data_IF_387050632533
#
_entry.id   IF_387050632533
#
_cell.length_a   1.000
_cell.length_b   1.000
_cell.length_c   1.000
_cell.angle_alpha   90.00
_cell.angle_beta   90.00
_cell.angle_gamma   90.00
#
_symmetry.space_group_name_H-M   'P 1'
#
loop_
_entity.id
_entity.type
_entity.pdbx_description
1 polymer ?
#
# COMPACT_ATOMS: atom_id res chain seq x y z
N UNK A 1 10.93 -17.65 11.76
CA UNK A 1 10.73 -17.60 10.65
C UNK A 1 11.18 -18.78 9.95
N UNK A 2 10.73 -19.23 9.12
CA UNK A 2 10.68 -20.21 7.99
C UNK A 2 11.08 -19.53 6.57
N UNK A 3 12.11 -20.88 6.19
CA UNK A 3 13.02 -20.42 4.59
C UNK A 3 11.50 -20.37 3.83
N UNK A 4 11.91 -19.61 2.46
CA UNK A 4 10.35 -19.08 2.10
C UNK A 4 10.73 -20.53 1.02
N UNK A 5 9.69 -20.64 0.72
CA UNK A 5 8.79 -21.93 -0.08
C UNK A 5 9.36 -22.34 -1.20
N UNK A 6 10.36 -23.14 -2.46
CA UNK A 6 10.94 -23.18 -3.75
C UNK A 6 10.59 -22.77 -4.47
N UNK A 7 8.87 -22.87 -4.76
CA UNK A 7 8.05 -22.49 -5.90
C UNK A 7 8.57 -20.72 -6.00
N UNK A 8 8.45 -19.55 -4.71
CA UNK A 8 8.62 -18.84 -4.33
C UNK A 8 9.67 -18.37 -5.32
N UNK A 9 10.92 -18.87 -5.14
CA UNK A 9 12.16 -18.96 -5.95
C UNK A 9 12.32 -19.48 -7.07
N UNK A 10 11.29 -19.80 -7.86
CA UNK A 10 11.72 -20.02 -9.19
C UNK A 10 10.37 -19.87 -10.02
N UNK A 11 9.21 -19.23 -9.41
CA UNK A 11 8.44 -17.99 -10.07
C UNK A 11 8.89 -16.86 -9.81
N UNK A 12 9.71 -16.50 -8.74
CA UNK A 12 9.93 -14.90 -8.69
C UNK A 12 11.58 -14.92 -9.58
N UNK A 13 11.75 -15.92 -10.04
CA UNK A 13 13.16 -15.76 -11.25
C UNK A 13 12.13 -15.26 -12.70
N UNK A 14 10.81 -15.65 -13.25
CA UNK A 14 10.50 -15.61 -14.51
C UNK A 14 10.21 -13.92 -13.94
N UNK A 15 9.76 -13.04 -13.42
CA UNK A 15 9.29 -12.12 -12.85
C UNK A 15 10.41 -11.32 -13.63
N UNK A 16 9.73 -10.57 -14.78
CA UNK A 16 11.30 -9.11 -15.16
C UNK A 16 11.21 -7.99 -14.03
N UNK A 17 12.59 -7.54 -13.87
CA UNK A 17 13.36 -7.19 -13.13
C UNK A 17 14.22 -6.04 -13.50
N UNK A 18 14.05 -5.46 -14.85
CA UNK A 18 14.92 -5.42 -15.66
C UNK A 18 14.67 -3.66 -15.61
N UNK A 19 13.87 -3.34 -15.00
CA UNK A 19 13.31 -1.30 -14.76
C UNK A 19 14.29 -1.27 -13.70
N UNK A 20 13.91 -2.06 -12.94
CA UNK A 20 14.50 -2.00 -11.23
C UNK A 20 16.01 -1.77 -11.12
N UNK A 21 16.65 -2.53 -11.84
CA UNK A 21 17.63 -3.12 -11.91
C UNK A 21 18.56 -1.54 -12.51
N UNK A 22 18.40 -1.05 -14.03
CA UNK A 22 18.32 -0.13 -14.73
C UNK A 22 18.29 1.33 -13.89
N UNK A 23 17.25 1.72 -12.80
CA UNK A 23 17.27 2.58 -12.14
C UNK A 23 18.80 2.73 -10.92
N UNK A 24 18.93 3.63 -10.84
CA UNK A 24 20.43 4.08 -10.42
C UNK A 24 19.92 4.60 -9.03
N UNK A 25 18.79 5.30 -9.25
CA UNK A 25 18.72 5.65 -7.49
C UNK A 25 18.18 4.30 -6.55
N UNK A 26 17.28 3.04 -7.65
CA UNK A 26 16.89 2.34 -6.55
C UNK A 26 18.34 1.28 -6.28
N UNK A 27 19.17 1.25 -7.32
CA UNK A 27 20.38 0.68 -7.15
C UNK A 27 21.74 0.80 -6.12
N UNK A 28 21.19 2.35 -5.74
CA UNK A 28 22.20 3.06 -5.07
C UNK A 28 21.79 2.82 -3.76
N UNK A 29 20.33 2.71 -3.42
CA UNK A 29 19.48 2.52 -2.05
C UNK A 29 19.70 1.18 -1.60
N UNK A 30 19.87 0.28 -2.95
CA UNK A 30 19.83 -1.37 -2.66
C UNK A 30 21.45 -1.93 -2.24
N UNK A 31 22.35 -1.10 -2.63
CA UNK A 31 24.27 -1.00 -2.44
C UNK A 31 23.90 -0.42 -1.25
N UNK A 32 23.93 0.49 -0.57
CA UNK A 32 24.00 1.25 0.63
C UNK A 32 23.28 1.25 1.64
N UNK A 33 21.91 0.06 1.20
CA UNK A 33 20.70 0.08 2.16
C UNK A 33 21.14 0.00 4.26
N UNK A 34 22.27 -0.80 4.29
CA UNK A 34 22.71 -1.09 5.84
C UNK A 34 23.34 0.52 6.17
N UNK A 35 24.61 0.84 5.73
CA UNK A 35 24.60 2.37 5.79
C UNK A 35 23.60 3.62 6.23
N UNK A 36 22.26 3.87 4.94
CA UNK A 36 21.28 3.87 5.02
C UNK A 36 20.44 4.15 6.14
N UNK A 37 19.90 2.96 6.75
CA UNK A 37 19.53 2.33 7.48
C UNK A 37 19.59 3.00 8.66
N UNK A 38 21.32 2.48 9.11
CA UNK A 38 22.14 3.26 10.34
C UNK A 38 21.75 4.25 10.41
N UNK A 39 21.81 4.96 9.64
CA UNK A 39 21.95 6.54 9.36
C UNK A 39 21.12 7.42 9.89
N UNK A 40 19.99 7.07 9.13
CA UNK A 40 18.27 7.26 9.22
C UNK A 40 17.67 6.63 10.36
N UNK A 41 18.01 5.51 11.02
CA UNK A 41 17.65 4.82 12.16
C UNK A 41 18.06 6.26 13.94
N UNK A 42 19.67 6.52 13.38
CA UNK A 42 19.84 7.18 14.56
C UNK A 42 19.49 8.42 14.57
N UNK A 43 19.25 8.97 13.11
CA UNK A 43 18.57 10.57 13.15
C UNK A 43 17.34 10.36 13.67
N UNK A 44 16.60 9.54 13.69
CA UNK A 44 15.19 9.29 14.35
C UNK A 44 15.44 9.19 16.31
N UNK A 45 16.32 8.73 16.50
CA UNK A 45 16.58 9.10 17.92
C UNK A 45 17.61 10.58 18.58
N UNK A 46 18.48 10.72 17.35
CA UNK A 46 18.67 11.94 17.84
C UNK A 46 17.82 13.36 17.39
N UNK A 47 17.01 13.18 16.80
CA UNK A 47 15.95 13.79 16.84
C UNK A 47 15.28 14.94 18.20
N UNK A 48 14.94 13.74 18.66
CA UNK A 48 14.09 14.29 19.90
C UNK A 48 15.02 14.77 21.13
N UNK A 49 15.93 14.01 21.31
CA UNK A 49 17.14 14.15 21.98
C UNK A 49 17.84 15.46 21.75
N UNK A 50 17.67 16.25 20.63
CA UNK A 50 18.15 17.58 20.42
C UNK A 50 17.31 18.74 20.50
N UNK A 51 16.47 18.37 20.05
CA UNK A 51 15.23 19.49 19.51
C UNK A 51 14.20 19.49 21.04
N UNK A 52 13.91 18.85 21.50
CA UNK A 52 12.51 19.28 22.98
C UNK A 52 13.88 17.89 24.15
N UNK A 53 15.17 18.32 24.03
CA UNK A 53 15.97 17.46 25.43
C UNK A 53 14.97 16.37 25.68
N UNK A 54 14.62 15.32 25.20
CA UNK A 54 14.25 13.91 25.52
C UNK A 54 15.30 12.82 26.08
N UNK A 55 15.64 12.35 26.61
CA UNK A 55 16.80 11.25 27.59
C UNK A 55 16.61 10.35 26.07
N UNK A 56 17.89 9.89 26.49
CA UNK A 56 18.77 8.95 24.79
C UNK A 56 17.31 7.45 24.79
N UNK A 57 17.45 7.25 26.54
CA UNK A 57 17.07 6.04 26.50
C UNK A 57 15.59 5.57 26.09
N UNK A 58 14.25 6.93 26.52
CA UNK A 58 13.09 7.34 26.18
C UNK A 58 13.02 7.42 24.91
N UNK A 59 14.13 7.88 23.84
CA UNK A 59 13.93 8.21 22.34
C UNK A 59 14.27 6.65 21.67
N UNK A 60 15.28 6.23 22.27
CA UNK A 60 15.76 4.57 21.73
C UNK A 60 14.71 3.85 21.73
N UNK A 61 13.60 3.48 22.99
CA UNK A 61 12.72 2.99 23.25
C UNK A 61 11.50 3.38 22.11
N UNK A 62 10.69 4.37 22.29
CA UNK A 62 9.65 5.19 21.78
C UNK A 62 10.13 5.23 20.63
N UNK A 63 10.90 6.02 20.08
CA UNK A 63 10.82 6.79 18.56
C UNK A 63 11.67 5.59 17.74
N UNK A 64 12.13 4.59 17.86
CA UNK A 64 13.01 3.46 17.35
C UNK A 64 12.02 2.75 17.50
N UNK A 65 12.74 1.67 18.64
CA UNK A 65 11.88 0.46 18.79
C UNK A 65 9.84 0.21 18.66
N UNK A 66 9.25 1.10 19.51
CA UNK A 66 7.90 0.91 19.97
C UNK A 66 7.41 1.71 18.30
N UNK A 67 7.68 2.95 17.70
CA UNK A 67 7.14 2.87 16.62
C UNK A 67 7.73 2.00 15.19
N UNK A 68 9.00 1.36 15.30
CA UNK A 68 9.05 0.38 14.70
C UNK A 68 8.01 -0.39 14.69
N UNK A 69 7.92 -1.19 16.08
CA UNK A 69 6.95 -2.66 16.25
C UNK A 69 5.82 -1.99 15.60
N UNK A 70 5.14 -1.01 16.28
CA UNK A 70 3.80 -0.34 15.91
C UNK A 70 3.52 -0.75 14.21
N UNK A 71 4.51 -0.02 13.60
CA UNK A 71 4.28 0.30 12.04
C UNK A 71 4.41 -1.12 10.98
N UNK A 72 5.62 -1.96 11.44
CA UNK A 72 5.28 -3.20 11.56
C UNK A 72 3.92 -4.60 11.39
N UNK A 73 3.20 -4.12 12.95
CA UNK A 73 2.16 -4.42 13.46
C UNK A 73 1.12 -4.27 12.07
N UNK A 74 1.20 -2.87 11.74
CA UNK A 74 0.23 -1.91 10.95
C UNK A 74 0.21 -3.05 10.11
N UNK A 75 1.36 -2.67 9.44
CA UNK A 75 1.90 -2.99 7.80
C UNK A 75 1.43 -4.50 7.58
N UNK A 76 1.64 -5.90 8.64
CA UNK A 76 1.39 -6.74 8.55
C UNK A 76 -0.07 -6.85 8.52
N UNK A 77 -1.09 -6.01 9.36
CA UNK A 77 -2.23 -6.65 9.89
C UNK A 77 -2.97 -5.87 7.95
N UNK A 78 -2.02 -5.57 6.76
CA UNK A 78 -2.75 -5.72 5.84
C UNK A 78 -2.98 -7.32 5.33
N UNK A 79 -1.59 -8.01 5.55
CA UNK A 79 -1.56 -9.21 4.89
C UNK A 79 -2.21 -10.59 5.23
N UNK A 80 -2.57 -9.77 6.50
CA UNK A 80 -3.83 -10.71 7.62
C UNK A 80 -5.17 -10.50 7.77
N UNK A 81 -5.07 -9.36 8.89
CA UNK A 81 -6.83 -8.77 8.68
C UNK A 81 -7.83 -8.39 7.49
N UNK A 82 -6.89 -7.85 6.48
CA UNK A 82 -7.36 -7.53 5.12
C UNK A 82 -7.87 -8.80 4.67
N UNK A 83 -8.11 -10.15 5.37
CA UNK A 83 -8.52 -10.65 4.16
C UNK A 83 -9.44 -11.73 5.05
N UNK A 84 -9.52 -11.29 6.23
CA UNK A 84 -10.82 -11.50 7.06
C UNK A 84 -12.09 -11.05 6.91
N UNK A 85 -12.33 -9.92 7.33
CA UNK A 85 -13.57 -9.01 7.23
C UNK A 85 -13.73 -7.84 6.44
N UNK A 86 -14.52 -8.19 5.31
CA UNK A 86 -14.43 -7.06 4.21
C UNK A 86 -15.39 -7.47 2.66
N UNK A 87 -15.49 -6.91 1.62
CA UNK A 87 -16.22 -7.28 0.50
C UNK A 87 -15.67 -7.20 -0.52
N UNK A 88 -16.24 -7.96 -1.68
CA UNK A 88 -15.40 -8.40 -3.01
C UNK A 88 -16.26 -7.30 -4.00
N UNK A 89 -15.90 -6.20 -4.37
CA UNK A 89 -16.83 -5.91 -5.24
C UNK A 89 -16.49 -5.86 -6.61
N UNK A 90 -15.54 -5.62 -6.76
CA UNK A 90 -14.39 -5.91 -8.27
C UNK A 90 -14.31 -7.30 -8.79
N UNK A 91 -13.87 -7.97 -7.64
CA UNK A 91 -13.47 -9.67 -8.11
C UNK A 91 -13.90 -10.32 -7.28
N UNK A 92 -14.74 -11.40 -7.31
CA UNK A 92 -14.91 -12.16 -6.33
C UNK A 92 -14.08 -13.54 -6.06
N UNK A 93 -13.62 -13.57 -7.45
CA UNK A 93 -12.34 -15.16 -7.06
C UNK A 93 -11.23 -14.70 -6.86
N UNK A 94 -10.84 -13.57 -6.80
CA UNK A 94 -9.65 -13.50 -5.68
C UNK A 94 -10.14 -13.37 -3.92
N UNK A 95 -8.70 -13.84 -3.79
CA UNK A 95 -8.68 -13.50 -2.28
C UNK A 95 -8.83 -11.98 -1.57
N UNK A 96 -8.06 -11.21 -1.85
CA UNK A 96 -8.61 -9.47 -1.52
C UNK A 96 -9.89 -9.55 -1.10
N UNK A 97 -10.22 -8.44 0.02
CA UNK A 97 -11.19 -8.08 0.19
C UNK A 97 -11.21 -6.56 0.57
N UNK A 98 -12.15 -5.51 0.66
CA UNK A 98 -12.47 -4.50 0.87
C UNK A 98 -12.60 -4.09 2.06
N UNK A 99 -11.95 -2.91 2.99
CA UNK A 99 -12.12 -3.19 4.12
C UNK A 99 -12.31 -1.99 4.49
N UNK A 100 -13.03 -1.03 4.63
CA UNK A 100 -13.47 0.62 5.19
C UNK A 100 -12.65 1.27 6.07
N UNK A 101 -12.11 0.24 7.50
CA UNK A 101 -11.72 0.28 8.50
C UNK A 101 -10.24 -0.06 8.37
N UNK A 102 -9.80 -0.99 7.79
CA UNK A 102 -8.32 -1.10 7.08
C UNK A 102 -7.73 0.51 6.54
N UNK A 103 -9.10 0.70 5.36
CA UNK A 103 -8.44 1.49 4.67
C UNK A 103 -8.01 3.14 5.73
N UNK A 104 -8.83 3.31 6.60
CA UNK A 104 -8.09 4.48 7.75
C UNK A 104 -7.21 4.38 8.50
N UNK A 105 -6.84 3.15 9.01
CA UNK A 105 -5.48 2.78 9.76
C UNK A 105 -4.77 2.72 9.31
N UNK A 106 -4.61 2.27 8.23
CA UNK A 106 -3.42 2.32 6.60
C UNK A 106 -3.70 2.81 5.57
N UNK A 107 -3.73 4.39 6.25
CA UNK A 107 -3.71 5.79 5.07
C UNK A 107 -4.14 5.17 4.01
N UNK A 108 -4.81 4.40 3.26
CA UNK A 108 -5.08 4.18 1.90
C UNK A 108 -5.49 2.83 1.64
N UNK A 109 -4.70 2.08 2.24
CA UNK A 109 -4.33 0.39 1.74
C UNK A 109 -5.30 -0.39 2.24
N UNK A 110 -6.28 -0.53 2.45
CA UNK A 110 -7.55 -0.89 2.70
C UNK A 110 -8.82 -1.50 1.23
N UNK A 111 -8.16 -0.77 0.69
CA UNK A 111 -8.94 -0.65 -0.70
C UNK A 111 -8.29 -2.29 -1.40
N UNK A 112 -8.60 -3.29 -1.00
CA UNK A 112 -7.19 -4.59 -1.84
C UNK A 112 -7.75 -5.38 -2.42
N UNK A 113 -9.55 -4.92 -2.39
CA UNK A 113 -9.89 -6.10 -3.86
C UNK A 113 -9.51 -4.95 -4.62
N UNK A 114 -9.94 -3.72 -5.00
CA UNK A 114 -9.75 -2.77 -6.19
C UNK A 114 -8.04 -2.73 -6.39
N UNK A 115 -7.49 -2.89 -5.51
CA UNK A 115 -5.63 -2.70 -5.86
C UNK A 115 -5.38 -4.06 -7.00
N UNK A 116 -5.65 -5.27 -5.95
CA UNK A 116 -5.19 -6.49 -6.90
C UNK A 116 -6.02 -6.97 -8.24
N UNK A 117 -7.00 -5.95 -8.44
CA UNK A 117 -8.00 -5.93 -9.39
C UNK A 117 -7.12 -4.99 -10.75
N UNK A 118 -6.83 -4.16 -10.13
CA UNK A 118 -6.59 -2.69 -11.07
C UNK A 118 -4.89 -2.29 -10.59
N UNK A 119 -3.69 -2.78 -10.68
CA UNK A 119 -2.49 -3.00 -9.82
C UNK A 119 -1.87 -1.90 -10.73
N UNK A 120 -2.14 -1.68 -11.51
CA UNK A 120 -1.65 -0.24 -12.50
C UNK A 120 -1.90 1.38 -11.79
N UNK A 121 -3.39 1.24 -11.53
CA UNK A 121 -3.87 2.25 -10.57
C UNK A 121 -2.90 2.79 -9.91
N UNK A 122 -2.71 4.48 -9.81
CA UNK A 122 -1.81 4.75 -8.57
C UNK A 122 -2.58 5.22 -7.64
N UNK A 123 -3.99 5.21 -7.64
CA UNK A 123 -4.58 5.67 -6.62
C UNK A 123 -4.98 4.51 -5.30
N UNK A 124 -4.85 3.13 -6.05
CA UNK A 124 -4.90 1.78 -5.07
C UNK A 124 -6.43 2.22 -4.65
N UNK A 125 -7.15 2.92 -5.01
CA UNK A 125 -8.73 2.63 -4.60
C UNK A 125 -9.77 3.34 -5.77
N UNK A 126 -10.63 3.02 -5.46
CA UNK A 126 -11.67 3.90 -6.86
C UNK A 126 -12.20 5.18 -6.05
N UNK A 127 -12.25 5.60 -4.85
CA UNK A 127 -12.24 7.11 -4.30
C UNK A 127 -11.23 7.55 -3.90
N UNK A 128 -10.20 7.57 -4.47
CA UNK A 128 -9.22 8.42 -4.67
C UNK A 128 -8.85 8.88 -2.76
N UNK A 129 -8.85 10.54 -3.05
CA UNK A 129 -8.41 11.86 -2.32
C UNK A 129 -9.06 11.39 -0.71
N UNK A 130 -10.03 11.35 -0.88
CA UNK A 130 -11.24 11.05 0.33
C UNK A 130 -11.00 10.06 1.44
N UNK A 131 -10.05 9.20 0.83
CA UNK A 131 -10.04 8.13 1.89
C UNK A 131 -8.21 7.53 1.53
N UNK A 132 -7.61 8.38 0.80
CA UNK A 132 -6.10 8.11 1.12
C UNK A 132 -4.81 9.04 1.28
N UNK A 133 -3.93 9.24 2.14
CA UNK A 133 -3.04 10.11 2.05
C UNK A 133 -2.13 10.21 1.06
N UNK A 134 -1.48 9.27 0.37
CA UNK A 134 -0.27 8.61 -0.05
C UNK A 134 -1.50 9.13 -1.10
N UNK A 135 -2.66 8.54 -2.02
CA UNK A 135 -2.96 9.47 -3.25
C UNK A 135 -2.97 11.07 -3.19
N UNK A 136 -3.44 11.44 -2.29
CA UNK A 136 -3.24 12.99 -1.84
C UNK A 136 -1.75 13.31 -2.20
N UNK A 137 -0.57 13.13 -1.43
CA UNK A 137 0.61 13.39 -1.84
C UNK A 137 1.54 12.94 -3.19
N UNK A 138 0.83 12.04 -4.32
CA UNK A 138 1.19 11.88 -5.19
C UNK A 138 0.64 12.97 -6.30
N UNK A 139 -0.57 13.38 -5.82
CA UNK A 139 -1.22 14.88 -6.53
C UNK A 139 -0.63 15.58 -6.21
N UNK A 140 -0.30 16.13 -4.54
CA UNK A 140 0.54 17.18 -4.76
C UNK A 140 1.94 17.35 -5.45
N UNK A 141 2.53 16.11 -5.33
CA UNK A 141 4.06 15.94 -6.05
C UNK A 141 3.45 16.29 -7.99
N UNK A 142 2.19 15.51 -8.08
CA UNK A 142 2.21 15.68 -9.60
C UNK A 142 1.48 17.56 -9.90
N UNK A 143 0.61 18.02 -9.20
CA UNK A 143 0.42 19.65 -9.11
C UNK A 143 2.12 20.65 -9.06
N UNK A 144 3.32 19.67 -8.70
CA UNK A 144 4.47 20.39 -8.12
C UNK A 144 5.35 20.41 -9.35
N UNK A 145 5.02 19.36 -10.67
CA UNK A 145 5.32 18.75 -11.45
C UNK A 145 6.80 18.20 -11.14
N UNK A 146 6.63 17.56 -10.18
CA UNK A 146 7.49 16.32 -9.36
C UNK A 146 7.17 14.77 -10.07
N UNK A 147 5.65 14.89 -10.44
CA UNK A 147 5.51 13.41 -10.93
C UNK A 147 4.28 13.61 -11.87
N UNK A 148 4.19 12.96 -12.80
CA UNK A 148 3.71 12.60 -13.89
C UNK A 148 3.48 11.42 -14.51
N UNK A 149 2.21 11.28 -15.52
CA UNK A 149 1.59 10.08 -16.64
C UNK A 149 1.09 8.87 -15.25
N UNK A 150 0.58 9.75 -14.36
CA UNK A 150 -0.54 9.23 -13.17
C UNK A 150 -1.69 7.98 -14.22
N UNK A 151 -1.42 6.86 -13.63
CA UNK A 151 -2.48 6.45 -14.68
C UNK A 151 -3.28 5.90 -13.76
N UNK A 152 -4.76 5.99 -13.95
CA UNK A 152 -6.18 5.77 -13.35
C UNK A 152 -7.34 4.57 -13.96
N UNK A 153 -7.82 3.87 -13.54
CA UNK A 153 -8.49 2.99 -14.07
C UNK A 153 -9.86 4.04 -14.47
N UNK A 154 -10.24 3.79 -15.96
CA UNK A 154 -11.84 4.67 -15.75
C UNK A 154 -12.83 3.95 -15.09
N UNK A 155 -13.87 5.04 -14.94
CA UNK A 155 -14.89 4.33 -14.20
C UNK A 155 -15.53 3.68 -15.52
N UNK A 156 -15.79 4.10 -16.83
CA UNK A 156 -16.25 2.52 -17.38
C UNK A 156 -15.43 0.93 -17.28
N UNK A 157 -13.90 1.22 -17.11
CA UNK A 157 -13.58 -0.18 -16.88
C UNK A 157 -13.92 -0.92 -15.55
N UNK A 158 -13.73 0.18 -14.91
CA UNK A 158 -13.97 -0.22 -13.25
C UNK A 158 -15.37 -0.60 -13.16
N UNK A 159 -16.73 -0.04 -14.00
CA UNK A 159 -18.07 -0.89 -13.65
C UNK A 159 -18.59 -1.80 -14.61
N UNK A 160 -17.33 -2.08 -15.51
CA UNK A 160 -17.52 -3.44 -16.60
C UNK A 160 -16.81 -4.43 -15.56
N UNK A 161 -15.78 -4.69 -15.05
CA UNK A 161 -14.90 -5.48 -13.50
C UNK A 161 -16.09 -5.77 -12.91
N UNK A 162 -16.83 -4.84 -12.29
CA UNK A 162 -17.31 -4.94 -11.06
C UNK A 162 -19.21 -5.46 -11.60
N UNK A 163 -19.56 -5.07 -12.85
CA UNK A 163 -20.46 -5.91 -13.17
C UNK A 163 -20.19 -7.83 -13.52
N UNK A 164 -19.14 -7.81 -14.22
CA UNK A 164 -18.29 -9.24 -14.82
C UNK A 164 -18.15 -9.92 -13.74
N UNK A 165 -17.27 -9.51 -12.64
CA UNK A 165 -16.87 -10.62 -11.37
C UNK A 165 -16.85 -9.91 -9.76
N UNK A 166 -17.51 -9.01 -9.99
CA UNK A 166 -17.87 -8.32 -8.49
C UNK A 166 -19.22 -9.27 -7.66
N UNK A 167 -19.21 -9.14 -6.43
CA UNK A 167 -19.89 -9.48 -5.84
C UNK A 167 -20.79 -8.04 -5.45
N UNK A 168 -22.10 -7.88 -6.46
CA UNK A 168 -22.59 -6.57 -5.86
C UNK A 168 -23.92 -7.39 -5.04
N UNK A 169 -24.04 -6.45 -4.00
CA UNK A 169 -25.09 -6.49 -3.13
C UNK A 169 -25.98 -6.38 -4.15
N UNK A 170 -27.25 -7.19 -3.12
CA UNK A 170 -28.48 -6.96 -4.25
C UNK A 170 -29.68 -6.24 -3.97
N UNK A 171 -28.94 -5.22 -3.19
CA UNK A 171 -29.66 -3.65 -3.47
C UNK A 171 -29.58 -3.04 -4.87
N UNK A 172 -28.36 -3.37 -5.47
CA UNK A 172 -27.87 -2.62 -6.81
C UNK A 172 -28.37 -2.66 -7.82
N UNK A 173 -28.28 -4.06 -7.85
CA UNK A 173 -29.41 -5.22 -9.25
C UNK A 173 -30.49 -4.99 -9.36
N UNK A 174 -31.27 -4.19 -8.06
CA UNK A 174 -33.03 -3.96 -8.71
C UNK A 174 -32.90 -2.61 -9.22
N UNK A 175 -31.98 -2.06 -9.39
CA UNK A 175 -32.24 -0.92 -9.78
C UNK A 175 -31.79 -1.01 -11.45
N UNK A 176 -31.05 -1.52 -11.94
CA UNK A 176 -30.54 -2.25 -13.48
C UNK A 176 -32.13 -3.21 -13.95
N UNK A 177 -32.89 -3.41 -13.51
CA UNK A 177 -34.01 -4.32 -14.21
C UNK A 177 -34.93 -3.36 -14.56
N UNK A 178 -35.23 -2.05 -13.71
CA UNK A 178 -36.46 -1.47 -13.48
C UNK A 178 -36.62 -0.09 -14.41
N UNK A 179 -35.69 -0.21 -15.68
CA UNK A 179 -36.11 0.81 -16.25
C UNK A 179 -36.50 0.47 -18.23
#
# INVERSE_FOLDING_TARGET
MSKKHPAVREYGKTIDMSDLKADKVIMFQKKYYLPIYIFLSSLVVAVPVWLWNETLTNSILSSHFFRWILYLNITMCVNSWAHFFGTKPYDKYIRPIESNLLSFLIVGEGWHNYHHTFPWDYQAAEYGLHYSLTTFLIELSSYLGLAHDLKSASQQTVEKRRLRTGNVPLKDQKNQHGS
#
